data_IF_090756488480
#
_entry.id   IF_090756488480
#
_cell.length_a   1.000
_cell.length_b   1.000
_cell.length_c   1.000
_cell.angle_alpha   90.00
_cell.angle_beta   90.00
_cell.angle_gamma   90.00
#
_symmetry.space_group_name_H-M   'P 1'
#
loop_
_entity.id
_entity.type
_entity.pdbx_description
1 polymer ?
#
# COMPACT_ATOMS: atom_id res chain seq x y z
N UNK A 1 -10.50 -0.97 10.05
CA UNK A 1 -10.88 -0.44 11.22
C UNK A 1 -12.18 -1.94 11.51
N UNK A 2 -12.66 -2.15 10.68
CA UNK A 2 -13.64 -3.08 10.57
C UNK A 2 -13.27 -4.48 10.64
N UNK A 3 -12.88 -4.80 10.08
CA UNK A 3 -11.73 -5.71 9.43
C UNK A 3 -11.15 -6.27 11.44
N UNK A 4 -10.34 -5.26 12.15
CA UNK A 4 -9.56 -5.64 13.35
C UNK A 4 -10.98 -5.64 14.34
N UNK A 5 -11.98 -5.08 14.28
CA UNK A 5 -12.83 -4.79 15.13
C UNK A 5 -13.72 -6.72 15.20
N UNK A 6 -13.62 -7.60 14.34
CA UNK A 6 -13.91 -8.68 13.81
C UNK A 6 -15.60 -8.83 14.60
N UNK A 7 -16.24 -8.18 13.79
CA UNK A 7 -17.80 -7.52 13.82
C UNK A 7 -18.38 -9.10 13.46
N UNK A 8 -18.87 -9.85 14.52
CA UNK A 8 -19.79 -11.28 13.96
C UNK A 8 -20.91 -10.75 13.97
N UNK A 9 -21.75 -11.12 12.99
CA UNK A 9 -23.18 -11.06 12.79
C UNK A 9 -24.00 -12.30 12.47
N UNK A 10 -24.88 -12.65 12.87
CA UNK A 10 -24.96 -14.42 13.13
C UNK A 10 -24.23 -15.39 12.64
N UNK A 11 -23.10 -15.46 13.50
CA UNK A 11 -22.12 -16.27 13.30
C UNK A 11 -21.01 -15.80 12.06
N UNK A 12 -20.93 -15.24 11.04
CA UNK A 12 -20.56 -14.62 10.13
C UNK A 12 -19.95 -13.60 10.35
N UNK A 13 -18.29 -13.36 9.87
CA UNK A 13 -17.96 -12.27 9.90
C UNK A 13 -17.56 -11.57 8.59
N UNK A 14 -18.78 -10.49 8.29
CA UNK A 14 -18.84 -10.21 7.18
C UNK A 14 -17.43 -9.27 5.96
N UNK A 15 -16.63 -9.29 7.25
CA UNK A 15 -15.58 -8.01 6.59
C UNK A 15 -14.76 -8.79 6.49
N UNK A 16 -14.48 -10.13 6.74
CA UNK A 16 -12.96 -10.89 6.62
C UNK A 16 -11.80 -10.69 5.66
N UNK A 17 -12.72 -10.15 4.51
CA UNK A 17 -11.49 -9.23 3.14
C UNK A 17 -10.74 -8.64 3.77
N UNK A 18 -10.98 -7.47 4.63
CA UNK A 18 -10.52 -6.10 4.95
C UNK A 18 -9.49 -6.08 5.04
N UNK A 19 -8.48 -6.73 5.22
CA UNK A 19 -7.11 -6.84 4.89
C UNK A 19 -6.59 -6.16 3.65
N UNK A 20 -7.40 -6.57 2.43
CA UNK A 20 -7.26 -6.08 1.12
C UNK A 20 -6.90 -4.57 1.94
N UNK A 21 -7.16 -3.62 2.51
CA UNK A 21 -7.52 -2.16 2.36
C UNK A 21 -5.76 -1.51 2.25
N UNK A 22 -4.70 -2.36 2.94
CA UNK A 22 -3.25 -2.19 2.50
C UNK A 22 -3.21 -2.19 1.16
N UNK A 23 -3.26 -3.08 0.32
CA UNK A 23 -3.33 -2.94 -1.29
C UNK A 23 -3.65 -1.74 -1.72
N UNK A 24 -4.93 -1.74 -1.62
CA UNK A 24 -5.74 -0.65 -2.29
C UNK A 24 -5.16 0.33 -1.77
N UNK A 25 -4.20 0.70 -0.91
CA UNK A 25 -3.61 1.88 -0.20
C UNK A 25 -2.10 2.16 -0.81
N UNK A 26 -1.86 0.78 -1.25
CA UNK A 26 -0.42 0.94 -1.79
C UNK A 26 -0.55 1.23 -3.20
N UNK A 27 -1.89 1.12 -3.75
CA UNK A 27 -1.95 1.24 -5.59
C UNK A 27 -1.88 3.20 -5.49
N UNK A 28 -2.90 3.63 -4.15
CA UNK A 28 -3.46 4.95 -4.48
C UNK A 28 -2.13 5.59 -4.25
N UNK A 29 -1.20 4.91 -3.72
CA UNK A 29 0.46 5.72 -3.18
C UNK A 29 0.97 5.61 -4.13
N UNK A 30 1.45 4.79 -4.69
CA UNK A 30 2.08 4.65 -6.18
C UNK A 30 1.62 5.45 -7.49
N UNK A 31 0.35 5.87 -7.55
CA UNK A 31 -0.26 6.94 -7.83
C UNK A 31 0.08 8.11 -7.78
N UNK A 32 0.05 8.55 -6.51
CA UNK A 32 0.12 9.65 -5.95
C UNK A 32 1.69 9.99 -6.37
N UNK A 33 2.36 9.30 -5.64
CA UNK A 33 3.87 9.48 -5.73
C UNK A 33 4.45 9.53 -7.19
N UNK A 34 4.22 9.22 -8.20
CA UNK A 34 4.33 8.91 -9.92
C UNK A 34 3.76 10.17 -10.10
N UNK A 35 2.84 10.47 -10.13
CA UNK A 35 2.04 11.45 -10.39
C UNK A 35 2.58 12.97 -9.92
N UNK A 36 3.71 12.86 -8.53
CA UNK A 36 4.16 14.15 -8.23
C UNK A 36 5.25 14.04 -8.90
N UNK A 37 6.26 12.64 -9.11
CA UNK A 37 7.77 12.79 -9.27
C UNK A 37 7.47 13.45 -11.23
N UNK A 38 6.61 12.83 -12.30
CA UNK A 38 6.43 12.68 -13.29
C UNK A 38 6.01 14.08 -13.80
N UNK A 39 4.99 14.43 -12.88
CA UNK A 39 4.51 16.27 -12.98
C UNK A 39 5.57 17.13 -13.02
N UNK A 40 6.16 17.08 -11.67
CA UNK A 40 7.87 17.68 -11.53
C UNK A 40 8.72 17.89 -12.74
N UNK A 41 9.25 16.66 -13.13
CA UNK A 41 10.08 16.02 -14.16
C UNK A 41 9.65 16.79 -15.93
N UNK A 42 8.17 16.57 -15.78
CA UNK A 42 7.52 16.98 -17.37
C UNK A 42 7.88 18.75 -17.42
N UNK A 43 7.38 18.94 -15.67
CA UNK A 43 7.00 20.67 -16.01
C UNK A 43 8.55 21.53 -16.07
N UNK A 44 9.29 21.07 -14.66
CA UNK A 44 10.63 21.79 -14.81
C UNK A 44 12.18 21.26 -15.34
N UNK A 45 11.77 19.90 -15.94
CA UNK A 45 12.62 19.37 -16.12
C UNK A 45 13.88 18.68 -14.81
N UNK A 46 13.60 18.84 -14.14
CA UNK A 46 14.41 18.78 -12.68
C UNK A 46 13.62 17.82 -11.34
N UNK A 47 14.35 17.14 -10.11
CA UNK A 47 13.79 16.79 -9.20
C UNK A 47 14.19 17.63 -8.10
N UNK A 48 13.61 18.14 -7.32
CA UNK A 48 13.99 18.17 -6.10
C UNK A 48 13.72 16.76 -4.88
N UNK A 49 14.47 16.07 -4.84
CA UNK A 49 14.88 15.54 -3.29
C UNK A 49 14.45 16.07 -2.14
N UNK A 50 14.64 16.99 -2.02
CA UNK A 50 14.53 18.11 -0.45
C UNK A 50 13.39 18.23 -0.14
N UNK A 51 12.53 19.12 -1.57
CA UNK A 51 10.87 19.32 -1.16
C UNK A 51 10.08 17.86 -1.23
N UNK A 52 10.14 16.86 -1.69
CA UNK A 52 9.72 16.01 -2.06
C UNK A 52 9.88 15.19 -0.46
N UNK A 53 10.80 14.86 -0.08
CA UNK A 53 11.13 14.11 1.30
C UNK A 53 10.64 15.38 2.85
N UNK A 54 10.79 16.23 2.34
CA UNK A 54 10.61 17.43 3.39
C UNK A 54 9.24 17.79 3.35
N UNK A 55 8.12 17.04 2.34
CA UNK A 55 6.60 17.05 2.48
C UNK A 55 5.96 16.10 3.38
N UNK A 56 7.28 15.01 2.66
CA UNK A 56 6.75 13.50 3.49
C UNK A 56 6.80 13.68 4.79
N UNK A 57 8.10 13.80 5.16
CA UNK A 57 8.45 13.99 6.57
C UNK A 57 7.28 14.67 7.34
N UNK A 58 7.24 16.06 7.31
CA UNK A 58 6.14 16.78 7.39
C UNK A 58 4.73 16.26 7.88
N UNK A 59 4.41 15.75 6.58
CA UNK A 59 3.14 14.81 6.70
C UNK A 59 3.38 13.28 7.77
N UNK A 60 3.78 12.87 7.77
CA UNK A 60 4.15 11.19 8.61
C UNK A 60 4.39 11.43 9.88
N UNK A 61 5.63 11.72 9.83
CA UNK A 61 6.35 11.71 11.63
C UNK A 61 5.59 12.94 12.58
N UNK A 62 5.00 13.73 12.22
CA UNK A 62 4.05 14.16 13.51
C UNK A 62 3.16 13.44 13.89
N UNK A 63 2.00 13.04 12.83
CA UNK A 63 1.54 11.80 13.79
C UNK A 63 2.10 10.65 13.92
N UNK A 64 2.93 10.06 13.18
CA UNK A 64 4.02 8.39 13.84
C UNK A 64 4.24 8.87 15.13
N UNK A 65 4.93 10.04 15.78
CA UNK A 65 5.65 10.52 16.74
C UNK A 65 4.64 10.80 18.21
N UNK A 66 3.29 11.50 17.61
CA UNK A 66 2.37 11.26 18.22
C UNK A 66 1.49 10.30 19.10
N UNK A 67 1.48 9.22 17.67
CA UNK A 67 1.13 7.90 18.64
C UNK A 67 2.21 7.33 19.30
N UNK A 68 3.71 6.87 18.95
CA UNK A 68 4.55 6.38 19.98
C UNK A 68 4.42 7.13 21.51
N UNK A 69 4.75 8.54 21.61
CA UNK A 69 4.61 9.30 22.46
C UNK A 69 3.29 8.80 23.52
N UNK A 70 1.96 8.93 22.70
CA UNK A 70 0.81 8.84 23.94
C UNK A 70 0.74 7.21 24.60
N UNK A 71 1.85 6.05 22.87
CA UNK A 71 1.24 4.59 23.36
C UNK A 71 2.52 4.53 24.53
N UNK A 72 3.20 4.71 24.76
CA UNK A 72 4.48 4.98 25.76
C UNK A 72 4.07 4.61 27.37
N UNK A 73 3.46 5.82 28.01
CA UNK A 73 2.61 5.35 29.34
C UNK A 73 1.95 4.40 28.99
N UNK A 74 0.75 4.02 28.25
CA UNK A 74 0.16 2.92 28.12
C UNK A 74 0.66 1.77 28.52
N UNK A 75 1.84 1.59 27.46
CA UNK A 75 3.04 0.52 27.53
C UNK A 75 3.23 0.21 28.81
N UNK A 76 4.08 1.01 29.01
CA UNK A 76 4.77 1.04 30.55
C UNK A 76 3.89 0.30 31.65
N UNK A 77 2.38 0.98 31.42
CA UNK A 77 1.29 0.16 32.73
C UNK A 77 0.98 -0.93 32.61
N UNK A 78 0.51 -1.31 31.69
CA UNK A 78 0.09 -2.44 30.79
C UNK A 78 0.96 -3.61 30.54
N UNK A 79 2.12 -3.33 29.72
CA UNK A 79 2.55 -4.92 29.45
C UNK A 79 3.67 -5.18 30.08
N UNK A 80 3.59 -6.61 29.75
CA UNK A 80 4.75 -7.33 30.80
C UNK A 80 6.42 -7.07 30.61
N UNK A 81 7.23 -7.23 31.18
CA UNK A 81 8.34 -6.87 30.88
C UNK A 81 9.35 -7.27 29.26
N UNK A 82 9.33 -8.46 29.05
CA UNK A 82 9.05 -8.72 28.16
C UNK A 82 8.70 -8.30 26.23
N UNK A 83 7.42 -8.05 26.59
CA UNK A 83 6.73 -7.51 25.80
C UNK A 83 6.44 -6.13 25.38
N UNK A 84 7.05 -5.13 26.94
CA UNK A 84 7.90 -3.92 26.76
C UNK A 84 8.90 -3.64 26.30
N UNK A 85 9.68 -4.80 26.07
CA UNK A 85 11.06 -4.61 25.40
C UNK A 85 10.77 -4.85 24.21
N UNK A 86 9.90 -5.59 23.38
CA UNK A 86 9.73 -5.69 22.19
C UNK A 86 8.61 -4.88 21.57
N UNK A 87 7.81 -4.14 22.33
CA UNK A 87 7.16 -2.71 21.83
C UNK A 87 8.27 -1.72 21.63
N UNK A 88 9.28 -1.63 22.16
CA UNK A 88 10.27 -0.41 22.51
C UNK A 88 11.11 -1.22 21.02
N UNK A 89 11.80 -2.09 20.89
CA UNK A 89 12.56 -2.48 19.61
C UNK A 89 11.32 -1.97 18.18
N UNK A 90 10.19 -1.97 18.37
CA UNK A 90 9.25 -2.21 17.23
C UNK A 90 9.15 -0.70 16.90
N UNK A 91 9.13 0.19 18.15
CA UNK A 91 9.48 2.16 18.01
C UNK A 91 10.33 2.19 16.97
N UNK A 92 11.54 1.70 17.61
CA UNK A 92 12.69 2.15 17.01
C UNK A 92 13.20 1.47 15.32
N UNK A 93 12.69 0.57 15.19
CA UNK A 93 12.33 0.01 13.60
C UNK A 93 11.47 0.98 12.84
N UNK A 94 10.21 0.78 13.71
CA UNK A 94 9.47 2.22 13.09
C UNK A 94 9.84 3.17 12.72
N UNK A 95 10.65 3.87 14.00
CA UNK A 95 11.13 4.94 13.21
C UNK A 95 12.47 5.25 12.21
N UNK A 96 13.26 4.05 11.99
CA UNK A 96 13.90 3.55 10.48
C UNK A 96 13.16 2.80 9.76
N UNK A 97 11.97 2.89 9.51
CA UNK A 97 11.06 2.91 8.35
C UNK A 97 11.51 1.04 7.92
N UNK A 98 11.65 -0.05 9.20
CA UNK A 98 12.16 -1.15 9.14
C UNK A 98 11.53 -2.08 9.82
N UNK A 99 10.90 -1.49 9.98
CA UNK A 99 9.42 -2.33 11.11
C UNK A 99 8.65 -3.51 10.54
N UNK A 100 8.70 -3.79 9.18
CA UNK A 100 8.25 -5.04 8.44
C UNK A 100 9.54 -6.07 8.11
N UNK A 101 10.40 -5.40 8.22
CA UNK A 101 11.88 -6.54 8.73
C UNK A 101 11.84 -7.21 9.96
N UNK A 102 11.36 -6.45 11.11
CA UNK A 102 11.39 -6.46 12.73
C UNK A 102 10.13 -7.92 13.09
N UNK A 103 8.62 -7.78 12.27
CA UNK A 103 7.40 -7.91 12.01
C UNK A 103 7.96 -9.49 11.50
N UNK A 104 8.49 -9.67 10.63
CA UNK A 104 8.80 -10.88 9.93
C UNK A 104 9.57 -11.50 10.76
N UNK A 105 10.82 -11.34 11.06
CA UNK A 105 12.14 -12.03 12.09
C UNK A 105 11.52 -12.42 13.34
N UNK A 106 10.64 -11.77 14.30
CA UNK A 106 9.84 -11.45 15.33
C UNK A 106 8.92 -12.16 15.45
N UNK A 107 7.90 -12.74 14.02
CA UNK A 107 7.02 -13.70 14.42
C UNK A 107 7.30 -14.79 14.10
N UNK A 108 8.47 -15.27 13.54
CA UNK A 108 8.86 -16.72 13.26
C UNK A 108 9.94 -17.18 14.18
N UNK A 109 9.41 -16.41 15.32
CA UNK A 109 10.86 -17.22 16.49
C UNK A 109 9.39 -18.24 17.68
N UNK A 110 10.54 -19.15 17.91
CA UNK A 110 9.55 -20.15 18.70
C UNK A 110 8.96 -19.60 20.31
N UNK A 111 7.74 -19.71 20.09
CA UNK A 111 7.08 -19.14 21.19
C UNK A 111 6.72 -17.33 20.63
N UNK A 112 6.68 -16.98 19.47
CA UNK A 112 6.37 -15.50 19.65
C UNK A 112 5.04 -15.53 19.85
N UNK A 113 4.33 -14.34 20.11
CA UNK A 113 3.03 -13.66 20.67
C UNK A 113 2.89 -13.53 19.04
N UNK A 114 1.15 -13.60 19.48
CA UNK A 114 0.32 -13.59 18.29
C UNK A 114 0.59 -11.93 18.04
N UNK A 115 0.01 -11.54 16.33
CA UNK A 115 0.23 -10.30 16.12
C UNK A 115 -0.87 -9.26 16.24
N UNK A 116 -1.67 -9.94 16.81
CA UNK A 116 -2.78 -9.16 17.68
C UNK A 116 -2.72 -8.87 18.98
N UNK A 117 -1.53 -9.08 19.76
CA UNK A 117 -0.83 -8.44 21.07
C UNK A 117 0.46 -7.58 20.58
N UNK A 118 0.69 -7.06 19.49
CA UNK A 118 1.61 -6.48 19.23
C UNK A 118 1.42 -4.55 18.56
N UNK A 119 0.95 -3.82 19.24
CA UNK A 119 0.08 -2.60 19.17
C UNK A 119 0.69 -2.17 17.74
N UNK A 120 2.03 -1.86 17.33
CA UNK A 120 2.50 -1.32 16.04
C UNK A 120 2.56 -2.07 15.10
N UNK A 121 1.93 -3.09 14.94
CA UNK A 121 2.04 -4.27 13.73
C UNK A 121 1.43 -3.67 12.42
N UNK A 122 0.58 -2.64 12.13
CA UNK A 122 -0.10 -1.75 11.51
C UNK A 122 1.05 -1.11 10.63
N UNK A 123 2.13 -0.91 11.61
CA UNK A 123 3.12 0.36 10.54
C UNK A 123 4.19 -0.87 9.66
N UNK A 124 4.20 -1.98 9.90
CA UNK A 124 5.14 -2.53 8.68
C UNK A 124 4.55 -2.25 7.14
N UNK A 125 3.68 -1.68 6.93
CA UNK A 125 2.43 -1.90 5.92
C UNK A 125 3.94 0.13 5.64
N UNK A 126 3.68 0.91 6.49
CA UNK A 126 4.37 2.25 6.42
C UNK A 126 5.82 2.48 5.91
N UNK A 127 6.78 1.31 6.68
CA UNK A 127 7.65 0.36 6.72
C UNK A 127 8.04 0.34 4.85
N UNK A 128 7.27 -0.38 4.68
CA UNK A 128 7.06 -0.94 3.07
C UNK A 128 7.09 0.17 1.97
N UNK A 129 5.90 1.17 2.24
CA UNK A 129 5.64 2.46 1.62
C UNK A 129 6.77 3.31 1.40
N UNK A 130 7.30 3.64 2.55
CA UNK A 130 8.63 4.73 2.72
C UNK A 130 9.55 3.74 2.11
N UNK A 131 10.48 2.72 2.09
CA UNK A 131 10.80 2.43 1.24
C UNK A 131 10.58 1.73 -0.01
N UNK A 132 9.61 2.19 -0.79
CA UNK A 132 9.32 2.49 -1.84
C UNK A 132 9.72 4.18 -2.21
N UNK A 133 9.50 4.87 -1.71
CA UNK A 133 9.89 6.25 -1.62
C UNK A 133 10.83 6.87 -1.92
N UNK A 134 11.71 5.83 -1.26
CA UNK A 134 13.44 5.82 -1.26
C UNK A 134 13.38 5.41 -3.00
N UNK A 135 13.56 4.37 -2.80
CA UNK A 135 13.80 3.75 -4.31
C UNK A 135 13.17 3.92 -5.86
N UNK A 136 12.32 4.58 -5.31
CA UNK A 136 11.35 4.75 -6.83
C UNK A 136 11.47 6.12 -7.46
N UNK A 137 11.75 7.07 -7.02
CA UNK A 137 11.86 8.69 -7.18
C UNK A 137 13.83 8.42 -7.88
N UNK A 138 14.56 7.47 -7.23
CA UNK A 138 15.82 7.15 -7.57
C UNK A 138 15.86 6.99 -9.10
N UNK A 139 15.09 5.22 -9.48
CA UNK A 139 14.94 4.30 -10.54
C UNK A 139 14.15 5.01 -11.38
N UNK A 140 13.26 6.37 -11.46
CA UNK A 140 12.26 6.84 -12.16
C UNK A 140 13.39 8.10 -12.67
N UNK A 141 14.16 8.56 -12.10
CA UNK A 141 15.25 9.30 -12.17
C UNK A 141 16.42 9.38 -13.37
N UNK A 142 16.98 8.12 -12.86
CA UNK A 142 17.91 7.27 -13.94
C UNK A 142 17.42 7.10 -15.09
N UNK A 143 16.11 6.49 -15.03
CA UNK A 143 15.19 6.14 -16.65
C UNK A 143 14.74 6.98 -17.65
N UNK A 144 14.44 8.37 -16.44
CA UNK A 144 14.01 9.26 -17.15
C UNK A 144 15.08 10.24 -17.89
N UNK A 145 16.28 9.92 -17.50
CA UNK A 145 17.44 10.81 -17.75
C UNK A 145 18.21 10.05 -18.88
N UNK A 146 18.10 8.83 -18.43
CA UNK A 146 19.01 7.74 -19.83
C UNK A 146 18.31 6.97 -20.37
N UNK A 147 17.08 6.81 -20.16
CA UNK A 147 16.19 5.29 -20.56
C UNK A 147 15.23 5.97 -21.12
N UNK A 148 14.38 7.36 -21.16
CA UNK A 148 12.95 7.75 -21.24
C UNK A 148 12.58 6.85 -21.85
N UNK A 149 12.62 6.25 -23.47
CA UNK A 149 12.00 5.74 -24.06
C UNK A 149 11.50 4.35 -23.90
N UNK A 150 12.37 4.38 -21.94
CA UNK A 150 11.92 2.56 -21.71
C UNK A 150 11.11 2.74 -20.54
N UNK A 151 11.34 4.07 -19.95
CA UNK A 151 10.15 4.03 -18.67
C UNK A 151 9.20 3.44 -18.45
N UNK A 152 8.10 3.04 -19.36
CA UNK A 152 6.79 2.34 -19.35
C UNK A 152 7.43 0.84 -19.19
N UNK A 153 8.12 0.01 -19.91
CA UNK A 153 8.57 -0.87 -20.13
C UNK A 153 9.69 -1.52 -18.82
N UNK A 154 10.05 -0.85 -18.64
CA UNK A 154 10.82 -0.99 -16.86
C UNK A 154 9.54 -0.79 -15.61
N UNK A 155 8.92 -0.19 -15.57
CA UNK A 155 7.58 0.14 -14.79
C UNK A 155 7.08 -1.52 -14.85
N UNK A 156 6.40 -1.72 -16.03
CA UNK A 156 5.94 -3.32 -16.45
C UNK A 156 6.84 -4.14 -16.18
N UNK A 157 7.88 -4.49 -16.42
CA UNK A 157 8.79 -5.56 -16.17
C UNK A 157 8.48 -5.86 -14.77
N UNK A 158 9.34 -4.62 -13.86
CA UNK A 158 9.33 -4.66 -12.71
C UNK A 158 7.38 -4.94 -11.40
N UNK A 159 6.90 -4.83 -12.33
CA UNK A 159 5.10 -5.39 -11.72
C UNK A 159 5.37 -6.79 -12.21
N UNK A 160 5.38 -7.17 -12.88
CA UNK A 160 5.29 -8.47 -13.43
C UNK A 160 6.27 -9.53 -12.57
N UNK A 161 7.89 -9.00 -11.84
CA UNK A 161 8.57 -9.30 -11.87
C UNK A 161 7.90 -9.83 -10.49
N UNK A 162 7.70 -8.38 -9.80
CA UNK A 162 7.37 -8.17 -8.19
C UNK A 162 6.00 -9.19 -7.93
N UNK A 163 4.74 -9.30 -9.02
CA UNK A 163 3.83 -10.27 -8.89
C UNK A 163 4.02 -11.56 -8.90
N UNK A 164 4.94 -11.72 -9.59
CA UNK A 164 5.45 -13.65 -9.89
C UNK A 164 6.03 -13.70 -8.70
N UNK A 165 7.04 -13.07 -7.73
CA UNK A 165 7.77 -13.25 -6.46
C UNK A 165 6.36 -12.59 -5.65
N UNK A 166 5.62 -12.52 -5.63
CA UNK A 166 4.55 -12.40 -4.64
C UNK A 166 3.73 -13.60 -5.23
N UNK A 167 3.07 -14.04 -5.79
CA UNK A 167 2.55 -15.42 -6.19
C UNK A 167 3.76 -17.22 -5.80
N UNK A 168 4.74 -16.75 -6.52
CA UNK A 168 5.44 -18.02 -6.02
C UNK A 168 5.56 -17.42 -4.32
N UNK A 169 6.15 -16.76 -3.64
CA UNK A 169 6.62 -16.20 -2.30
C UNK A 169 5.14 -16.40 -1.17
N UNK A 170 4.51 -16.26 -1.76
CA UNK A 170 3.28 -16.26 -0.56
C UNK A 170 2.96 -17.86 -0.56
N UNK A 171 3.07 -18.64 -1.63
CA UNK A 171 3.25 -20.32 -1.42
C UNK A 171 4.08 -20.97 -0.61
N UNK A 172 5.56 -20.26 -0.91
CA UNK A 172 7.11 -20.90 -0.16
C UNK A 172 7.67 -20.29 0.54
N UNK A 173 7.26 -18.82 1.22
CA UNK A 173 7.56 -18.21 2.24
C UNK A 173 6.35 -17.21 2.47
N UNK A 174 5.58 -17.65 3.49
CA UNK A 174 4.13 -16.45 3.36
C UNK A 174 4.70 -15.21 4.22
N UNK A 175 5.35 -15.10 5.43
CA UNK A 175 5.73 -14.14 5.91
C UNK A 175 6.60 -13.15 5.51
N UNK A 176 7.82 -14.02 4.49
CA UNK A 176 8.39 -12.53 3.84
C UNK A 176 7.72 -12.13 2.64
N UNK A 177 6.70 -13.03 2.14
CA UNK A 177 6.28 -12.08 1.08
C UNK A 177 5.19 -11.35 1.01
N UNK A 178 4.16 -11.13 2.98
CA UNK A 178 4.01 -10.73 3.41
C UNK A 178 4.54 -9.14 3.86
N UNK A 179 5.64 -9.39 4.28
CA UNK A 179 6.51 -8.25 4.46
C UNK A 179 7.28 -7.10 4.10
N UNK A 180 7.94 -7.88 2.32
CA UNK A 180 8.74 -7.36 2.19
C UNK A 180 8.67 -6.68 0.87
N UNK A 181 9.22 -5.56 0.72
CA UNK A 181 9.11 -4.79 -0.56
C UNK A 181 9.04 -5.43 -2.03
N UNK A 182 9.66 -5.92 -2.57
CA UNK A 182 9.92 -6.87 -3.60
C UNK A 182 8.62 -7.61 -4.03
N UNK A 183 8.25 -8.25 -2.94
CA UNK A 183 6.79 -8.72 -3.02
C UNK A 183 5.24 -7.98 -3.52
N UNK A 184 5.60 -6.78 -2.95
CA UNK A 184 4.15 -6.05 -2.29
C UNK A 184 4.08 -4.47 -3.33
N UNK A 185 5.82 -4.60 -4.18
CA UNK A 185 6.05 -3.40 -5.04
C UNK A 185 5.12 -3.17 -5.76
N UNK A 186 4.62 -4.23 -6.68
CA UNK A 186 3.65 -4.84 -7.98
C UNK A 186 2.34 -4.22 -7.48
N UNK A 187 2.06 -3.95 -6.51
CA UNK A 187 0.56 -2.93 -5.89
C UNK A 187 0.79 -1.40 -6.10
N UNK A 188 1.88 -0.97 -5.66
CA UNK A 188 2.59 0.39 -5.97
C UNK A 188 2.93 0.55 -6.79
N UNK A 189 3.76 -0.32 -8.06
CA UNK A 189 3.49 0.13 -9.80
C UNK A 189 2.51 -0.36 -10.00
N UNK A 190 1.45 -0.80 -10.23
CA UNK A 190 0.34 -0.70 -10.74
C UNK A 190 -0.74 0.77 -10.57
N UNK A 191 -0.59 1.35 -9.66
CA UNK A 191 -0.60 3.06 -9.28
C UNK A 191 0.10 3.64 -10.00
N UNK A 192 1.65 3.21 -10.44
CA UNK A 192 2.65 4.05 -10.73
C UNK A 192 2.24 3.88 -12.70
N UNK A 193 2.14 2.83 -12.92
CA UNK A 193 1.43 2.50 -14.27
C UNK A 193 0.73 3.68 -14.88
N UNK A 194 -0.59 3.55 -14.26
CA UNK A 194 -1.48 4.45 -13.90
C UNK A 194 -1.67 6.21 -14.09
N UNK A 195 -0.89 6.48 -13.25
CA UNK A 195 -0.28 7.64 -12.75
C UNK A 195 0.92 8.25 -14.66
N UNK A 196 1.43 7.30 -15.13
CA UNK A 196 2.54 7.16 -16.30
C UNK A 196 1.29 7.48 -17.48
N UNK A 197 0.25 6.63 -17.37
CA UNK A 197 -0.70 6.43 -18.69
C UNK A 197 -1.50 7.92 -18.64
N UNK A 198 -1.57 8.44 -17.65
CA UNK A 198 -2.63 9.65 -17.24
C UNK A 198 -1.69 11.09 -18.01
N UNK A 199 -0.44 11.44 -17.48
CA UNK A 199 0.32 12.20 -17.73
C UNK A 199 0.73 12.14 -19.23
N UNK A 200 1.50 11.02 -19.50
CA UNK A 200 1.57 10.75 -21.46
C UNK A 200 0.24 10.90 -22.34
N UNK A 201 -0.90 10.36 -21.99
CA UNK A 201 -1.85 10.51 -22.89
C UNK A 201 -2.95 12.07 -22.52
N UNK A 202 -2.97 12.20 -21.57
CA UNK A 202 -3.56 13.52 -21.57
C UNK A 202 -4.76 13.77 -20.82
N UNK A 203 -5.28 12.58 -20.95
CA UNK A 203 -7.16 12.30 -20.00
C UNK A 203 -7.83 10.94 -20.14
N UNK A 204 -8.32 10.88 -18.46
CA UNK A 204 -9.39 9.78 -18.63
C UNK A 204 -10.26 9.89 -19.94
N UNK A 205 -11.18 8.52 -19.44
CA UNK A 205 -11.89 8.21 -20.93
C UNK A 205 -12.87 9.51 -21.06
N UNK A 206 -13.24 9.37 -22.35
CA UNK A 206 -14.18 10.45 -22.36
C UNK A 206 -15.43 9.82 -22.59
N UNK A 207 -15.38 8.74 -23.01
CA UNK A 207 -16.84 8.00 -22.95
C UNK A 207 -17.77 7.54 -21.67
N UNK A 208 -19.12 8.55 -21.86
CA UNK A 208 -19.76 8.84 -20.49
C UNK A 208 -20.16 7.08 -19.62
N UNK A 209 -20.56 6.40 -21.07
CA UNK A 209 -21.33 4.78 -20.43
C UNK A 209 -19.95 4.03 -19.79
N UNK A 210 -18.61 3.95 -20.23
CA UNK A 210 -17.43 3.60 -19.96
C UNK A 210 -17.12 4.15 -18.47
N UNK A 211 -17.48 5.51 -17.92
CA UNK A 211 -17.11 5.76 -16.91
C UNK A 211 -18.14 5.96 -15.63
N UNK A 212 -18.95 5.19 -16.02
CA UNK A 212 -20.20 4.58 -15.06
C UNK A 212 -20.20 3.16 -14.82
N UNK A 213 -19.96 2.53 -15.94
CA UNK A 213 -19.74 1.01 -16.17
C UNK A 213 -18.35 0.27 -14.81
N UNK A 214 -17.46 0.89 -15.47
CA UNK A 214 -16.31 0.01 -14.85
C UNK A 214 -15.86 0.67 -13.26
N UNK A 215 -15.95 2.10 -13.22
CA UNK A 215 -15.70 1.72 -11.78
C UNK A 215 -16.86 1.22 -10.83
N UNK A 216 -18.10 1.01 -11.29
CA UNK A 216 -19.08 0.24 -10.66
C UNK A 216 -18.74 -0.69 -10.81
N UNK A 217 -17.91 -1.69 -11.98
CA UNK A 217 -16.97 -3.33 -11.58
C UNK A 217 -16.21 -3.11 -10.57
N UNK A 218 -15.55 -1.64 -10.77
CA UNK A 218 -14.48 -1.28 -9.71
C UNK A 218 -14.70 -1.69 -8.20
N UNK A 219 -15.74 -1.17 -7.84
CA UNK A 219 -16.66 -1.15 -6.44
C UNK A 219 -17.08 -3.03 -6.47
N UNK A 220 -17.32 -3.35 -7.41
CA UNK A 220 -18.13 -4.70 -7.44
C UNK A 220 -16.95 -5.66 -6.46
N UNK A 221 -15.64 -5.41 -7.16
CA UNK A 221 -14.51 -6.51 -7.31
C UNK A 221 -14.19 -5.74 -5.55
N UNK A 222 -13.66 -4.97 -5.45
CA UNK A 222 -13.00 -4.75 -3.60
C UNK A 222 -14.39 -5.01 -3.07
N UNK A 223 -15.37 -4.90 -3.24
CA UNK A 223 -16.51 -5.55 -2.62
C UNK A 223 -16.81 -6.82 -2.70
N UNK A 224 -16.54 -7.75 -3.39
CA UNK A 224 -16.33 -9.26 -3.29
C UNK A 224 -15.23 -9.25 -3.05
N UNK A 225 -14.14 -8.83 -2.78
CA UNK A 225 -12.64 -9.12 -2.09
C UNK A 225 -12.73 -8.95 -0.48
N UNK A 226 -13.49 -8.10 0.15
CA UNK A 226 -14.44 -7.69 1.30
C UNK A 226 -14.62 -8.69 1.72
N UNK A 227 -15.67 -9.27 1.24
CA UNK A 227 -16.83 -10.30 2.10
C UNK A 227 -16.60 -11.94 1.78
N UNK A 228 -15.59 -12.40 0.48
CA UNK A 228 -15.35 -13.33 0.40
C UNK A 228 -13.71 -14.01 0.70
N UNK A 229 -12.92 -12.70 0.61
CA UNK A 229 -11.56 -13.30 1.12
C UNK A 229 -11.31 -13.42 2.96
N UNK A 230 -10.34 -14.33 2.68
CA UNK A 230 -9.97 -14.85 3.79
C UNK A 230 -8.78 -14.59 4.41
N UNK A 231 -8.33 -15.38 5.33
CA UNK A 231 -6.96 -15.32 6.42
C UNK A 231 -6.16 -16.65 5.65
N UNK A 232 -7.08 -17.63 4.80
CA UNK A 232 -6.44 -18.53 4.58
C UNK A 232 -5.94 -18.76 3.08
N UNK A 233 -6.11 -18.06 2.02
CA UNK A 233 -5.41 -17.44 0.94
C UNK A 233 -4.28 -16.95 0.72
N UNK A 234 -3.23 -17.56 -0.03
CA UNK A 234 -2.06 -16.87 -0.30
C UNK A 234 -2.20 -15.25 -0.35
N UNK A 235 -1.37 -14.94 -0.05
CA UNK A 235 -1.67 -12.86 -0.13
C UNK A 235 -0.27 -12.41 0.28
N UNK A 236 0.57 -11.81 -0.49
CA UNK A 236 -0.10 -11.60 -1.72
C UNK A 236 -0.04 -12.30 -3.00
N UNK A 237 -0.77 -12.50 -3.94
CA UNK A 237 -1.23 -13.50 -4.74
C UNK A 237 -1.77 -13.11 -6.56
N UNK A 238 -1.80 -13.91 -7.13
CA UNK A 238 -2.66 -13.29 -7.91
C UNK A 238 -4.51 -13.42 -7.75
N UNK A 239 -4.65 -13.57 -6.40
CA UNK A 239 -6.00 -12.95 -6.24
C UNK A 239 -6.31 -11.77 -5.88
N UNK A 240 -5.28 -11.54 -5.26
CA UNK A 240 -5.45 -9.97 -4.68
C UNK A 240 -5.06 -8.93 -6.29
N UNK A 241 -5.31 -9.30 -7.46
CA UNK A 241 -5.20 -8.71 -8.65
C UNK A 241 -7.34 -8.19 -8.73
N UNK A 242 -7.52 -8.79 -8.20
CA UNK A 242 -9.01 -8.22 -8.14
C UNK A 242 -9.54 -6.89 -7.45
N UNK A 243 -9.24 -6.58 -6.37
CA UNK A 243 -9.60 -5.67 -5.69
C UNK A 243 -8.37 -4.71 -6.39
N UNK A 244 -6.97 -4.51 -6.93
CA UNK A 244 -6.37 -3.85 -7.70
C UNK A 244 -6.43 -3.07 -8.70
N UNK A 245 -7.21 -3.96 -9.67
CA UNK A 245 -8.05 -3.81 -10.61
C UNK A 245 -9.29 -3.03 -10.77
N UNK A 246 -9.80 -2.70 -9.23
CA UNK A 246 -10.91 -2.62 -8.95
C UNK A 246 -10.46 -1.47 -8.57
N UNK A 247 -9.47 -1.04 -7.54
CA UNK A 247 -9.14 0.45 -7.47
C UNK A 247 -8.81 1.12 -8.98
N UNK A 248 -7.64 0.35 -9.48
CA UNK A 248 -7.54 1.26 -11.28
C UNK A 248 -8.63 1.52 -11.87
N UNK A 249 -9.31 0.90 -11.78
CA UNK A 249 -10.75 1.50 -12.58
C UNK A 249 -11.39 2.27 -11.72
N UNK A 250 -11.61 2.40 -10.77
CA UNK A 250 -11.89 3.65 -10.01
C UNK A 250 -11.18 4.74 -10.32
N UNK A 251 -10.23 4.63 -9.70
CA UNK A 251 -9.43 5.52 -10.03
C UNK A 251 -8.92 6.49 -11.65
N UNK A 252 -9.05 5.26 -12.74
CA UNK A 252 -9.25 6.05 -14.41
C UNK A 252 -10.09 6.72 -14.77
N UNK A 253 -11.74 5.77 -14.27
CA UNK A 253 -12.78 6.35 -14.81
C UNK A 253 -13.28 6.91 -13.91
N UNK A 254 -13.32 7.14 -12.94
CA UNK A 254 -14.42 7.30 -11.97
C UNK A 254 -13.91 9.89 -12.54
N UNK A 255 -15.36 10.40 -12.83
CA UNK A 255 -15.54 11.30 -12.96
C UNK A 255 -15.91 11.91 -12.00
N UNK A 256 -15.68 13.82 -11.66
CA UNK A 256 -16.17 14.47 -10.30
C UNK A 256 -17.46 14.38 -10.11
N UNK A 257 -18.65 14.14 -11.71
CA UNK A 257 -19.83 14.64 -11.53
C UNK A 257 -20.62 13.32 -11.55
N UNK A 258 -19.74 12.36 -11.39
CA UNK A 258 -20.49 10.75 -11.12
C UNK A 258 -20.89 10.56 -10.08
N UNK A 259 -21.91 9.30 -9.80
CA UNK A 259 -22.62 9.04 -8.90
C UNK A 259 -21.70 8.19 -7.74
N UNK A 260 -20.54 7.47 -8.63
CA UNK A 260 -19.38 7.04 -7.66
C UNK A 260 -18.47 8.38 -6.82
N UNK A 261 -18.53 8.95 -7.34
CA UNK A 261 -17.57 9.97 -6.97
C UNK A 261 -17.86 10.87 -5.94
N UNK A 262 -19.17 11.19 -6.18
CA UNK A 262 -20.09 11.58 -5.02
C UNK A 262 -20.16 10.97 -3.89
N UNK A 263 -20.04 9.52 -4.30
CA UNK A 263 -20.24 8.43 -3.21
C UNK A 263 -19.02 8.69 -2.41
N UNK A 264 -18.00 8.12 -2.73
CA UNK A 264 -16.64 8.31 -2.35
C UNK A 264 -15.96 9.87 -1.97
N UNK A 265 -16.62 10.64 -2.32
CA UNK A 265 -16.41 12.40 -1.94
C UNK A 265 -17.25 12.93 -0.83
N UNK A 266 -18.25 12.40 -0.61
CA UNK A 266 -19.30 12.53 0.46
C UNK A 266 -18.85 12.43 1.77
N UNK A 267 -18.70 14.01 2.58
CA UNK A 267 -17.48 13.62 3.72
C UNK A 267 -19.11 13.40 4.63
#
# INVERSE_FOLDING_TARGET
ILYHAQITYFGLQPFKGGFIGVDIFFVISGYLITSIILKELVTTGTFSFKYFYGRRARRILPALLFVMLVSLPFAWMYLLPGSFIDFSKSILYSLGFSSNFYFHYSGEQYGAESGLLKPFLHIWSLSVEEQYYILFPIVILITFKYFKKYLIHILILGFLISLGLAEWGSRNYPSASFYFLHTRMWELLAGSLLAYHEINNGHRSKNETLNLILPTIGLILIGHSILFFNDKMFHPSFYTLSPIIGVCLIIWFSNKDETISKILSNK
#
